data_IF_579476600463
#
_entry.id   IF_579476600463
#
_cell.length_a   1.000
_cell.length_b   1.000
_cell.length_c   1.000
_cell.angle_alpha   90.00
_cell.angle_beta   90.00
_cell.angle_gamma   90.00
#
_symmetry.space_group_name_H-M   'P 1'
#
loop_
_entity.id
_entity.type
_entity.pdbx_description
1 polymer ?
#
# COMPACT_ATOMS: atom_id res chain seq x y z
N UNK A 1 43.83 56.58 20.86
CA UNK A 1 44.68 55.19 21.43
C UNK A 1 43.46 53.95 21.13
N UNK A 2 43.69 53.38 20.28
CA UNK A 2 42.98 52.16 20.01
C UNK A 2 43.63 50.67 20.30
N UNK A 3 42.70 50.25 21.18
CA UNK A 3 43.20 48.74 21.85
C UNK A 3 42.41 47.71 21.10
N UNK A 4 43.37 47.03 20.26
CA UNK A 4 43.36 45.56 19.42
C UNK A 4 42.93 44.59 20.56
N UNK A 5 42.08 43.76 20.75
CA UNK A 5 41.58 42.31 21.07
C UNK A 5 41.30 41.31 19.88
N UNK A 6 42.55 40.43 20.02
CA UNK A 6 42.57 39.59 18.61
C UNK A 6 42.16 38.39 20.14
N UNK A 7 40.82 37.58 19.35
CA UNK A 7 40.56 36.80 19.91
C UNK A 7 40.94 35.38 19.40
N UNK A 8 41.46 35.04 19.98
CA UNK A 8 42.07 33.40 20.11
C UNK A 8 41.01 32.23 19.16
N UNK A 9 41.45 32.14 17.93
CA UNK A 9 40.12 31.24 17.85
C UNK A 9 40.99 29.37 18.12
N UNK A 10 40.31 28.96 19.24
CA UNK A 10 40.68 27.31 19.81
C UNK A 10 40.32 26.27 17.94
N UNK A 11 41.06 25.92 17.42
CA UNK A 11 41.13 24.93 16.32
C UNK A 11 40.70 23.85 17.32
N UNK A 12 39.05 23.22 16.82
CA UNK A 12 38.98 21.98 17.19
C UNK A 12 39.03 21.02 16.51
N UNK A 13 40.14 20.39 16.99
CA UNK A 13 40.66 19.14 16.04
C UNK A 13 39.96 18.03 16.31
N UNK A 14 39.38 17.29 14.94
CA UNK A 14 38.09 16.48 14.79
C UNK A 14 39.33 15.32 14.45
N UNK A 15 39.49 14.51 15.41
CA UNK A 15 40.28 13.11 15.43
C UNK A 15 39.64 12.07 14.00
N UNK A 16 40.49 12.53 13.12
CA UNK A 16 39.86 11.51 11.83
C UNK A 16 40.58 10.00 12.22
N UNK A 17 39.31 9.27 12.44
CA UNK A 17 39.63 7.96 13.21
C UNK A 17 39.55 6.82 11.51
N UNK A 18 40.78 6.15 11.17
CA UNK A 18 40.89 5.67 9.87
C UNK A 18 40.06 4.50 9.95
N UNK A 19 39.53 3.63 9.28
CA UNK A 19 38.60 2.69 9.23
C UNK A 19 39.89 1.04 9.94
N UNK A 20 41.32 1.15 9.60
CA UNK A 20 42.07 0.52 10.26
C UNK A 20 41.98 0.67 11.99
N UNK A 21 42.02 1.85 12.40
CA UNK A 21 42.39 2.19 13.32
C UNK A 21 41.05 1.50 14.52
N UNK A 22 39.78 1.35 13.98
CA UNK A 22 39.00 0.59 14.27
C UNK A 22 38.27 -0.82 14.62
N UNK A 23 39.45 -1.54 13.63
CA UNK A 23 39.67 -3.26 13.65
C UNK A 23 40.62 -3.43 14.63
N UNK A 24 42.09 -2.21 15.11
CA UNK A 24 43.41 -2.52 15.85
C UNK A 24 42.84 -1.98 17.52
N UNK A 25 41.88 -1.50 17.58
CA UNK A 25 41.35 -0.88 19.00
C UNK A 25 40.29 -2.30 19.08
N UNK A 26 39.58 -2.88 18.29
CA UNK A 26 38.32 -4.14 18.48
C UNK A 26 39.28 -5.32 19.52
N UNK A 27 40.31 -5.78 19.32
CA UNK A 27 41.27 -7.07 19.48
C UNK A 27 41.30 -7.20 20.80
N UNK A 28 41.72 -6.05 21.80
CA UNK A 28 42.32 -6.49 23.09
C UNK A 28 41.38 -6.52 24.10
N UNK A 29 39.99 -6.41 24.23
CA UNK A 29 38.73 -6.91 25.10
C UNK A 29 38.19 -8.11 25.32
N UNK A 30 39.03 -9.22 24.89
CA UNK A 30 38.53 -10.57 25.20
C UNK A 30 39.05 -11.70 25.89
N UNK A 31 39.44 -11.11 27.12
CA UNK A 31 39.79 -12.44 28.56
C UNK A 31 39.24 -11.48 29.86
N UNK A 32 38.71 -12.95 30.46
CA UNK A 32 38.08 -12.28 31.65
C UNK A 32 36.61 -11.81 31.76
N UNK A 33 35.66 -12.91 31.18
CA UNK A 33 33.93 -12.95 31.76
C UNK A 33 33.55 -14.08 31.56
N UNK A 34 33.67 -14.82 32.89
CA UNK A 34 32.81 -16.37 33.41
C UNK A 34 31.72 -16.12 33.57
N UNK A 35 31.11 -17.42 32.94
CA UNK A 35 29.81 -17.52 32.58
C UNK A 35 28.75 -17.14 33.82
N UNK A 36 28.45 -15.82 33.91
CA UNK A 36 27.10 -15.94 34.68
C UNK A 36 25.67 -16.15 33.73
N UNK A 37 25.74 -17.88 33.51
CA UNK A 37 24.21 -17.91 32.62
C UNK A 37 22.80 -17.39 33.63
N UNK A 38 22.66 -16.02 33.58
CA UNK A 38 21.69 -16.19 34.17
C UNK A 38 20.79 -15.72 32.44
N UNK A 39 19.47 -16.78 32.98
CA UNK A 39 18.56 -16.94 31.79
C UNK A 39 17.71 -15.66 31.98
N UNK A 40 18.05 -14.31 31.69
CA UNK A 40 17.18 -13.37 31.33
C UNK A 40 16.03 -14.34 30.29
N UNK A 41 14.80 -15.36 30.64
CA UNK A 41 13.85 -14.93 29.64
C UNK A 41 12.84 -14.02 29.67
N UNK A 42 13.82 -12.66 28.84
CA UNK A 42 12.89 -11.98 28.61
C UNK A 42 11.63 -12.33 27.77
N UNK A 43 10.70 -12.94 28.20
CA UNK A 43 8.80 -13.14 27.47
C UNK A 43 8.70 -11.92 27.67
N UNK A 44 8.99 -10.73 25.89
CA UNK A 44 8.11 -10.03 25.75
C UNK A 44 6.50 -10.67 25.97
N UNK A 45 5.93 -9.99 26.75
CA UNK A 45 4.42 -10.66 26.68
C UNK A 45 3.78 -10.15 25.52
N UNK A 46 3.35 -11.10 25.00
CA UNK A 46 2.87 -11.70 23.61
C UNK A 46 1.58 -10.39 23.73
N UNK A 47 1.29 -9.36 22.71
CA UNK A 47 0.13 -8.85 23.15
C UNK A 47 -1.31 -8.80 23.01
N UNK A 48 -1.45 -8.42 24.19
CA UNK A 48 -3.24 -9.16 24.75
C UNK A 48 -3.73 -8.49 23.35
N UNK A 49 -4.56 -9.68 23.12
CA UNK A 49 -5.70 -9.91 21.61
C UNK A 49 -6.58 -8.68 22.31
N UNK A 50 -6.23 -7.41 21.68
CA UNK A 50 -7.45 -6.17 22.50
C UNK A 50 -8.58 -6.70 20.97
N UNK A 51 -9.48 -6.99 21.55
CA UNK A 51 -10.51 -7.35 20.69
C UNK A 51 -11.00 -5.59 20.26
N UNK A 52 -10.87 -5.24 18.61
CA UNK A 52 -10.99 -4.43 17.97
C UNK A 52 -12.21 -4.81 17.37
N UNK A 53 -13.21 -3.52 17.29
CA UNK A 53 -14.41 -3.80 16.94
C UNK A 53 -14.47 -3.77 15.40
N UNK A 54 -14.97 -4.78 13.90
CA UNK A 54 -14.43 -4.66 13.05
C UNK A 54 -15.23 -3.73 12.31
N UNK A 55 -14.53 -2.92 10.98
CA UNK A 55 -14.60 -1.72 9.98
C UNK A 55 -16.04 -2.05 9.36
N UNK A 56 -17.08 -1.78 9.52
CA UNK A 56 -18.07 -0.83 8.85
C UNK A 56 -18.06 -1.07 7.02
N UNK A 57 -16.48 -0.98 6.34
CA UNK A 57 -16.40 -0.77 5.27
C UNK A 57 -14.87 -1.65 5.09
N UNK A 58 -14.46 -1.97 3.76
CA UNK A 58 -13.73 -2.28 2.82
C UNK A 58 -13.75 -2.15 1.81
N UNK A 59 -12.50 -1.99 0.95
CA UNK A 59 -11.99 -2.08 -0.45
C UNK A 59 -11.77 -3.38 -1.00
N UNK A 60 -12.26 -4.07 -1.73
CA UNK A 60 -12.27 -5.00 -2.43
C UNK A 60 -11.97 -4.19 -4.10
N UNK A 61 -11.30 -5.54 -5.02
CA UNK A 61 -11.16 -5.49 -6.26
C UNK A 61 -10.64 -6.30 -6.75
N UNK A 62 -11.04 -6.42 -8.14
CA UNK A 62 -10.71 -7.87 -9.25
C UNK A 62 -9.47 -7.14 -10.21
N UNK A 63 -8.18 -7.85 -9.90
CA UNK A 63 -6.86 -7.67 -10.21
C UNK A 63 -7.38 -7.78 -12.11
N UNK A 64 -7.61 -8.55 -12.02
CA UNK A 64 -7.87 -9.35 -14.07
C UNK A 64 -8.80 -7.54 -14.42
N UNK A 65 -9.23 -7.14 -13.74
CA UNK A 65 -10.23 -5.94 -14.30
C UNK A 65 -9.30 -4.75 -14.29
N UNK A 66 -8.12 -4.56 -13.46
CA UNK A 66 -7.40 -3.20 -13.13
C UNK A 66 -6.72 -3.85 -14.64
N UNK A 67 -6.76 -2.20 -15.13
CA UNK A 67 -5.62 -2.01 -16.37
C UNK A 67 -4.45 -1.34 -15.95
N UNK A 68 -4.09 -0.76 -14.69
CA UNK A 68 -2.98 -0.40 -13.98
C UNK A 68 -2.80 0.92 -14.50
N UNK A 69 -4.09 1.81 -14.84
CA UNK A 69 -3.96 3.05 -15.47
C UNK A 69 -3.68 4.37 -13.87
N UNK A 70 -3.67 3.72 -13.01
CA UNK A 70 -3.32 4.22 -11.98
C UNK A 70 -4.52 5.95 -11.28
N UNK A 71 -5.55 6.03 -11.71
CA UNK A 71 -6.60 6.95 -11.93
C UNK A 71 -6.97 7.10 -10.47
N UNK A 72 -6.79 5.77 -9.69
CA UNK A 72 -7.39 5.83 -8.24
C UNK A 72 -6.06 6.40 -7.06
N UNK A 73 -4.79 6.20 -7.60
CA UNK A 73 -4.20 6.70 -7.11
C UNK A 73 -3.84 8.71 -6.84
N UNK A 74 -4.04 8.92 -8.21
CA UNK A 74 -4.54 10.46 -8.63
C UNK A 74 -5.44 10.93 -7.68
N UNK A 75 -6.53 10.84 -7.95
CA UNK A 75 -7.96 10.41 -7.46
C UNK A 75 -7.42 10.79 -5.88
N UNK A 76 -7.12 9.46 -5.25
CA UNK A 76 -6.60 9.53 -4.03
C UNK A 76 -5.95 11.05 -3.49
N UNK A 77 -5.16 11.53 -4.55
CA UNK A 77 -4.21 12.47 -3.79
C UNK A 77 -4.46 13.31 -3.98
N UNK A 78 -5.04 13.62 -5.01
CA UNK A 78 -6.49 15.49 -4.88
C UNK A 78 -7.28 15.38 -3.78
N UNK A 79 -8.18 14.41 -3.61
CA UNK A 79 -8.88 14.90 -2.57
C UNK A 79 -8.42 14.61 -1.22
N UNK A 80 -7.22 14.16 -0.75
CA UNK A 80 -6.58 14.34 0.48
C UNK A 80 -5.77 15.74 0.36
N UNK A 81 -5.08 15.83 -0.78
CA UNK A 81 -4.42 16.58 -0.67
C UNK A 81 -4.36 17.92 -1.66
N UNK A 82 -5.24 17.81 -2.31
CA UNK A 82 -5.26 18.99 -3.44
C UNK A 82 -3.94 19.13 -4.82
N UNK A 83 -3.40 17.82 -4.83
CA UNK A 83 -2.54 17.78 -5.68
C UNK A 83 -2.48 16.25 -6.22
N UNK A 84 -2.62 16.08 -7.70
CA UNK A 84 -1.86 14.81 -8.27
C UNK A 84 -0.56 14.45 -8.15
N UNK A 85 -0.37 13.95 -6.95
CA UNK A 85 0.80 13.03 -7.08
C UNK A 85 1.02 10.96 -6.30
N UNK A 86 1.03 10.21 -7.12
CA UNK A 86 1.20 9.05 -7.07
C UNK A 86 2.04 8.72 -5.55
N UNK A 87 3.02 9.57 -5.08
CA UNK A 87 3.89 9.41 -3.71
C UNK A 87 2.68 9.23 -2.60
N UNK A 88 2.10 10.15 -2.87
CA UNK A 88 0.97 11.02 -1.91
C UNK A 88 -0.56 10.04 -1.79
N UNK A 89 -0.45 8.88 -2.56
CA UNK A 89 -1.79 8.00 -2.89
C UNK A 89 -1.53 7.30 -1.49
N UNK A 90 -2.81 6.56 -0.73
CA UNK A 90 -3.52 5.77 0.42
C UNK A 90 -3.38 5.15 -0.09
N UNK A 91 -3.58 5.23 -1.28
CA UNK A 91 -4.00 3.63 -2.41
C UNK A 91 -3.06 3.53 -3.47
N UNK A 92 -2.64 2.24 -3.37
CA UNK A 92 -1.49 1.79 -4.30
C UNK A 92 -1.53 0.95 -5.47
N UNK A 93 -1.22 0.89 -6.51
CA UNK A 93 -1.42 -0.19 -7.84
C UNK A 93 0.40 0.05 -7.79
N UNK A 94 0.71 -1.04 -7.97
CA UNK A 94 2.27 -2.15 -8.41
C UNK A 94 1.94 -2.57 -9.76
N UNK A 95 2.97 -2.41 -10.89
CA UNK A 95 3.45 -2.99 -11.73
C UNK A 95 4.02 -3.82 -11.73
N UNK A 96 3.92 -5.27 -12.25
CA UNK A 96 5.77 -5.63 -12.55
C UNK A 96 5.93 -5.96 -14.03
N UNK A 97 6.29 -5.35 -14.31
CA UNK A 97 7.17 -5.10 -16.13
C UNK A 97 7.18 -6.46 -16.58
N UNK A 98 8.08 -7.46 -15.64
CA UNK A 98 8.01 -9.03 -15.89
C UNK A 98 6.79 -9.56 -15.77
N UNK A 99 5.84 -9.82 -15.11
CA UNK A 99 4.79 -10.51 -14.31
C UNK A 99 4.23 -10.79 -16.18
N UNK A 100 3.05 -11.51 -15.87
CA UNK A 100 2.64 -11.80 -17.05
C UNK A 100 0.71 -11.76 -16.48
N UNK A 101 -0.16 -11.46 -16.97
CA UNK A 101 -1.02 -11.23 -16.69
C UNK A 101 -1.96 -12.22 -16.61
N UNK A 102 -2.86 -12.43 -14.99
CA UNK A 102 -3.45 -11.47 -14.16
C UNK A 102 -2.48 -10.87 -13.10
N UNK A 103 -1.11 -11.13 -13.17
CA UNK A 103 -0.58 -10.83 -12.00
C UNK A 103 0.26 -9.89 -12.16
N UNK A 104 0.66 -9.06 -13.37
CA UNK A 104 1.16 -8.39 -13.30
C UNK A 104 1.12 -6.75 -12.86
N UNK A 105 -0.43 -6.72 -12.44
CA UNK A 105 -1.10 -6.17 -11.99
C UNK A 105 -1.64 -5.72 -10.82
N UNK A 106 -0.65 -4.90 -9.34
CA UNK A 106 -1.49 -5.77 -7.59
C UNK A 106 -2.64 -4.15 -7.56
N UNK A 107 -3.18 -4.02 -6.88
CA UNK A 107 -4.18 -3.59 -6.08
C UNK A 107 -3.35 -3.84 -4.82
N UNK A 108 -3.36 -2.93 -3.98
CA UNK A 108 -2.91 -2.67 -2.76
C UNK A 108 -3.56 -1.23 -1.48
N UNK A 109 -5.16 -1.60 -1.87
CA UNK A 109 -6.08 -0.88 -0.63
C UNK A 109 -5.61 -1.18 0.87
N UNK A 110 -5.83 -0.26 1.87
CA UNK A 110 -5.91 -0.50 3.71
C UNK A 110 -6.67 -1.86 3.33
N UNK A 111 -6.09 -2.90 4.13
CA UNK A 111 -7.21 -4.25 4.54
C UNK A 111 -7.93 -3.81 5.52
N UNK A 112 -7.87 -2.87 6.03
CA UNK A 112 -9.15 -2.37 7.60
C UNK A 112 -9.17 -3.78 8.54
N UNK A 113 -7.53 -4.17 8.81
CA UNK A 113 -7.67 -5.75 9.66
C UNK A 113 -8.46 -5.63 10.62
N UNK A 114 -8.91 -7.02 11.18
CA UNK A 114 -9.52 -7.30 12.32
C UNK A 114 -8.48 -6.94 13.60
N UNK A 115 -7.48 -7.42 13.62
CA UNK A 115 -6.19 -7.10 14.27
C UNK A 115 -5.30 -6.27 13.89
N UNK A 116 -5.74 -4.75 14.16
CA UNK A 116 -4.61 -3.72 13.64
C UNK A 116 -3.49 -3.58 14.03
N UNK A 117 -2.41 -4.26 13.32
CA UNK A 117 -0.92 -4.29 14.74
C UNK A 117 -0.42 -2.51 14.42
N UNK A 118 -0.93 -2.46 13.16
CA UNK A 118 -0.40 -0.96 12.81
C UNK A 118 -0.93 0.17 14.17
N UNK A 119 -2.08 0.03 14.68
CA UNK A 119 -2.94 0.38 15.81
C UNK A 119 -2.21 0.00 17.29
N UNK A 120 -2.24 -0.95 17.26
CA UNK A 120 -1.03 -1.85 18.41
C UNK A 120 -0.22 -0.90 18.91
N UNK A 121 0.73 -1.31 17.62
CA UNK A 121 2.17 -0.65 18.24
C UNK A 121 2.27 1.26 17.73
N UNK A 122 1.19 1.60 17.87
CA UNK A 122 1.42 3.30 17.56
C UNK A 122 1.47 4.32 19.18
N UNK A 123 2.69 4.51 19.15
CA UNK A 123 3.19 4.80 20.59
C UNK A 123 2.67 6.06 21.02
N UNK A 124 2.12 6.64 20.19
CA UNK A 124 1.10 8.06 20.57
C UNK A 124 -0.16 7.79 20.30
N UNK A 125 -0.90 6.76 19.97
CA UNK A 125 -2.07 6.48 19.52
C UNK A 125 -2.88 7.36 18.26
N UNK A 126 -2.14 8.04 17.29
CA UNK A 126 -2.22 8.29 16.00
C UNK A 126 -2.72 7.33 15.18
N UNK A 127 -2.39 6.51 15.19
CA UNK A 127 -2.82 5.26 14.43
C UNK A 127 -4.21 4.76 15.47
N UNK A 128 -5.40 4.48 14.94
CA UNK A 128 -6.58 4.47 16.01
C UNK A 128 -7.30 4.10 15.55
N UNK A 129 -8.48 3.40 16.06
CA UNK A 129 -10.11 2.84 15.28
C UNK A 129 -10.75 4.08 15.54
N UNK A 130 -11.07 4.60 14.89
CA UNK A 130 -12.41 5.56 14.93
C UNK A 130 -13.95 4.99 14.82
N UNK A 131 -14.35 4.63 16.27
CA UNK A 131 -15.21 4.26 16.56
C UNK A 131 -17.04 4.96 16.05
N UNK A 132 -16.40 6.25 15.79
CA UNK A 132 -17.65 7.04 15.51
C UNK A 132 -18.30 7.14 14.62
N UNK A 133 -16.92 6.83 13.08
CA UNK A 133 -17.38 6.76 11.91
C UNK A 133 -16.66 5.04 11.69
N UNK A 134 -17.84 4.36 12.28
CA UNK A 134 -17.49 2.74 11.39
C UNK A 134 -16.59 1.90 11.77
N UNK A 135 -15.75 2.41 12.85
CA UNK A 135 -14.67 1.40 13.35
C UNK A 135 -13.54 1.61 12.30
N UNK A 136 -13.19 2.71 11.36
CA UNK A 136 -12.43 2.59 10.48
C UNK A 136 -11.17 3.03 11.14
N UNK A 137 -10.07 2.12 10.45
CA UNK A 137 -8.63 2.28 10.93
C UNK A 137 -7.76 3.19 10.12
N UNK A 138 -7.23 4.43 10.86
CA UNK A 138 -7.07 5.97 10.40
C UNK A 138 -5.79 6.01 11.05
N UNK A 139 -4.84 7.04 10.56
CA UNK A 139 -4.18 7.84 11.56
C UNK A 139 -4.42 9.44 11.38
N UNK A 140 -4.59 9.68 12.62
CA UNK A 140 -4.42 10.97 13.12
C UNK A 140 -3.46 11.98 12.83
N UNK A 141 -3.28 12.40 11.84
CA UNK A 141 -2.03 13.69 11.38
C UNK A 141 -1.95 13.87 12.33
N UNK A 142 -2.80 15.27 13.43
CA UNK A 142 -2.11 15.80 14.24
C UNK A 142 -1.49 15.08 15.44
N UNK A 143 -1.79 14.50 15.79
CA UNK A 143 -1.16 13.53 16.91
C UNK A 143 0.19 12.58 15.96
N UNK A 144 0.23 12.24 14.97
CA UNK A 144 1.24 11.37 14.40
C UNK A 144 2.90 12.31 14.07
N UNK A 145 3.46 11.73 14.75
CA UNK A 145 5.10 12.26 15.26
C UNK A 145 6.08 11.70 14.22
N UNK A 146 5.46 10.82 13.09
CA UNK A 146 6.02 10.32 11.84
C UNK A 146 7.11 9.15 12.21
N UNK A 147 7.07 8.63 13.66
CA UNK A 147 7.74 7.54 13.42
C UNK A 147 8.21 6.42 12.89
N UNK A 148 6.96 5.99 11.89
CA UNK A 148 7.40 5.36 11.11
C UNK A 148 6.84 3.28 11.11
N UNK A 149 6.44 3.76 12.72
CA UNK A 149 5.74 1.84 13.31
C UNK A 149 5.29 1.74 12.64
N UNK A 150 4.13 2.61 12.37
CA UNK A 150 2.89 1.87 11.70
C UNK A 150 2.89 0.99 10.09
N UNK A 151 3.67 1.82 9.34
CA UNK A 151 4.87 1.48 8.17
C UNK A 151 5.45 0.05 8.54
N UNK A 152 6.62 -0.08 9.04
CA UNK A 152 7.20 -1.62 9.90
C UNK A 152 6.47 -2.41 10.37
N UNK A 153 5.20 -2.14 10.87
CA UNK A 153 4.63 -2.95 11.64
C UNK A 153 3.17 -3.77 10.67
N UNK A 154 2.98 -3.59 9.72
CA UNK A 154 2.15 -3.54 8.59
C UNK A 154 2.16 -5.41 8.27
N UNK A 155 1.87 -6.04 7.85
CA UNK A 155 2.86 -7.36 7.98
C UNK A 155 1.87 -7.14 6.11
N UNK A 156 0.98 -6.37 5.66
CA UNK A 156 1.13 -6.71 4.21
C UNK A 156 2.25 -5.93 3.39
N UNK A 157 2.43 -6.54 2.07
CA UNK A 157 3.65 -6.73 1.33
C UNK A 157 2.63 -5.67 -0.26
N UNK A 158 2.85 -4.80 -0.78
CA UNK A 158 3.56 -3.48 0.36
C UNK A 158 2.96 -2.82 1.27
N UNK A 159 3.74 -2.25 2.10
CA UNK A 159 2.88 -2.11 3.27
C UNK A 159 1.83 -0.80 3.23
N UNK A 160 0.55 -0.97 3.57
CA UNK A 160 -0.92 -0.54 3.53
C UNK A 160 -0.88 1.06 3.86
N UNK A 161 0.50 1.22 4.77
CA UNK A 161 0.63 2.79 5.63
C UNK A 161 1.62 3.23 4.65
N UNK A 162 1.54 4.53 4.00
CA UNK A 162 2.07 5.21 3.36
C UNK A 162 3.06 6.97 3.97
N UNK A 163 4.37 6.37 3.81
CA UNK A 163 5.07 7.40 4.00
C UNK A 163 4.55 9.12 3.63
N UNK A 164 4.35 10.01 4.03
CA UNK A 164 4.43 11.34 3.24
C UNK A 164 5.80 12.20 3.86
N UNK A 165 6.53 12.04 3.05
CA UNK A 165 7.47 13.07 3.13
C UNK A 165 7.91 15.01 3.15
N UNK A 166 6.36 15.33 3.01
CA UNK A 166 6.02 16.73 2.49
C UNK A 166 5.47 17.27 4.34
N UNK A 167 5.02 16.06 5.07
CA UNK A 167 4.58 16.69 5.69
C UNK A 167 5.48 16.10 7.14
N UNK A 168 6.13 15.01 6.55
CA UNK A 168 6.75 14.06 7.51
C UNK A 168 5.64 13.28 8.81
N UNK A 169 4.99 12.46 8.07
CA UNK A 169 4.20 11.87 8.74
C UNK A 169 3.22 10.45 7.98
N UNK A 170 2.80 9.57 8.73
CA UNK A 170 2.37 8.78 7.94
C UNK A 170 0.94 8.78 8.01
N UNK A 171 0.65 8.03 6.76
CA UNK A 171 -1.01 7.87 6.15
C UNK A 171 -1.06 6.68 5.73
N UNK A 172 -2.55 6.28 5.87
CA UNK A 172 -3.29 5.24 5.57
C UNK A 172 -4.78 5.59 4.87
N UNK A 173 -5.27 4.68 3.69
CA UNK A 173 -6.17 4.87 3.36
C UNK A 173 -7.71 4.68 4.22
N UNK A 174 -8.37 5.88 4.91
CA UNK A 174 -9.26 5.67 5.84
C UNK A 174 -10.56 5.68 5.14
N UNK A 175 -11.12 5.27 3.86
CA UNK A 175 -12.22 5.50 3.37
C UNK A 175 -12.47 6.76 2.67
N UNK A 176 -11.86 7.99 3.09
CA UNK A 176 -11.84 9.22 2.54
C UNK A 176 -12.81 9.74 3.33
N UNK A 177 -12.47 9.38 4.70
CA UNK A 177 -13.42 10.42 5.97
C UNK A 177 -12.53 11.77 6.13
N UNK A 178 -11.30 11.35 5.83
CA UNK A 178 -10.70 12.52 5.75
C UNK A 178 -9.63 13.41 4.66
N UNK A 179 -10.52 13.81 3.92
CA UNK A 179 -10.67 13.89 2.55
C UNK A 179 -11.21 15.28 2.12
N UNK A 180 -10.18 16.83 2.34
CA UNK A 180 -10.78 18.36 2.34
C UNK A 180 -11.43 18.47 1.00
N UNK A 181 -10.42 17.96 0.39
CA UNK A 181 -10.79 18.22 -1.47
C UNK A 181 -12.03 17.62 -2.13
N UNK A 182 -12.47 16.66 -1.43
CA UNK A 182 -13.68 15.71 -1.99
C UNK A 182 -14.71 16.03 -1.58
N UNK A 183 -15.81 16.60 -2.84
CA UNK A 183 -17.16 17.29 -2.60
C UNK A 183 -17.95 16.37 -1.62
N UNK A 184 -17.86 14.66 -2.05
CA UNK A 184 -18.75 13.70 -1.81
C UNK A 184 -18.84 13.62 -0.11
N UNK A 185 -19.32 13.13 0.91
CA UNK A 185 -19.12 12.25 2.16
C UNK A 185 -18.21 11.01 1.79
N UNK A 186 -17.14 10.77 2.89
CA UNK A 186 -16.58 10.02 2.73
C UNK A 186 -17.01 8.73 3.82
N UNK A 187 -15.97 7.77 4.06
CA UNK A 187 -16.22 6.73 5.14
C UNK A 187 -17.33 5.44 4.79
N UNK A 188 -17.62 4.71 5.61
CA UNK A 188 -18.12 3.54 5.70
C UNK A 188 -20.05 3.68 4.71
N UNK A 189 -20.59 5.30 5.05
CA UNK A 189 -21.84 6.06 4.87
C UNK A 189 -21.70 6.50 3.07
N UNK A 190 -20.42 6.75 2.83
CA UNK A 190 -20.54 7.84 1.97
C UNK A 190 -19.79 6.71 0.29
N UNK A 191 -18.79 7.76 -0.31
CA UNK A 191 -18.11 7.58 -1.55
C UNK A 191 -16.65 7.29 -1.32
N UNK A 192 -15.99 6.51 -1.84
CA UNK A 192 -14.57 6.51 -1.73
C UNK A 192 -14.16 7.25 -3.39
N UNK A 193 -13.19 8.20 -3.07
CA UNK A 193 -12.68 8.79 -4.59
C UNK A 193 -12.37 7.68 -5.58
N UNK A 194 -11.33 6.50 -5.20
CA UNK A 194 -10.94 5.45 -5.76
C UNK A 194 -11.70 5.30 -6.42
N UNK A 195 -13.13 4.68 -5.98
CA UNK A 195 -14.40 3.66 -6.57
C UNK A 195 -14.75 4.70 -7.77
N UNK A 196 -15.36 5.82 -7.12
CA UNK A 196 -16.21 6.18 -8.62
C UNK A 196 -15.18 6.92 -9.56
N UNK A 197 -13.59 7.31 -9.47
CA UNK A 197 -12.80 7.55 -10.44
C UNK A 197 -12.52 6.03 -11.14
N UNK A 198 -12.67 4.78 -10.77
CA UNK A 198 -12.06 4.09 -11.35
C UNK A 198 -12.65 3.65 -12.88
N UNK A 199 -12.07 3.84 -13.56
CA UNK A 199 -12.91 3.50 -15.58
C UNK A 199 -13.18 2.20 -15.48
N UNK A 200 -12.80 1.13 -15.49
CA UNK A 200 -12.78 0.09 -15.22
C UNK A 200 -13.83 -1.19 -14.19
N UNK A 201 -14.35 0.11 -13.74
CA UNK A 201 -14.64 -0.46 -12.10
C UNK A 201 -14.16 -1.57 -11.43
N UNK A 202 -12.96 -1.68 -11.50
CA UNK A 202 -12.40 -2.80 -10.83
C UNK A 202 -12.18 -2.40 -9.30
N UNK A 203 -12.33 -1.43 -8.26
CA UNK A 203 -12.71 -1.48 -7.18
C UNK A 203 -14.03 -1.18 -6.63
N UNK A 204 -14.20 -1.98 -5.88
CA UNK A 204 -15.41 -1.81 -4.80
C UNK A 204 -15.80 -1.51 -3.81
N UNK A 205 -16.21 -0.98 -3.25
CA UNK A 205 -16.87 -0.96 -1.71
C UNK A 205 -17.88 -1.70 -1.16
N UNK A 206 -17.12 -2.63 -0.14
CA UNK A 206 -18.27 -3.31 0.67
C UNK A 206 -18.48 -3.32 2.17
N UNK A 207 -19.49 -3.61 2.78
CA UNK A 207 -19.75 -3.56 4.35
C UNK A 207 -19.58 -4.95 4.71
N UNK A 208 -19.49 -5.36 3.79
CA UNK A 208 -18.98 -7.15 4.57
C UNK A 208 -17.76 -7.54 4.86
N UNK A 209 -17.02 -8.11 5.97
CA UNK A 209 -16.12 -8.40 5.94
C UNK A 209 -15.34 -9.76 5.35
N UNK A 210 -13.94 -8.54 4.28
CA UNK A 210 -13.01 -10.20 3.37
C UNK A 210 -12.80 -10.85 4.59
N UNK A 211 -12.59 -12.09 3.75
CA UNK A 211 -10.94 -12.72 4.36
C UNK A 211 -10.33 -12.22 4.55
N UNK A 212 -9.55 -12.46 5.86
CA UNK A 212 -7.81 -11.28 6.30
C UNK A 212 -7.42 -12.95 6.60
N UNK A 213 -7.34 -13.84 6.33
CA UNK A 213 -6.32 -14.95 6.65
C UNK A 213 -5.64 -15.25 5.26
N UNK A 214 -6.15 -15.07 3.66
CA UNK A 214 -5.61 -15.15 2.95
C UNK A 214 -5.60 -13.93 1.93
N UNK A 215 -3.89 -14.39 1.31
CA UNK A 215 -3.53 -12.97 0.73
C UNK A 215 -4.65 -12.85 -0.77
N UNK A 216 -5.42 -13.27 -1.21
CA UNK A 216 -6.11 -12.64 -2.26
C UNK A 216 -7.94 -12.83 -2.06
N UNK A 217 -7.95 -12.54 -0.08
CA UNK A 217 -9.50 -12.29 0.13
C UNK A 217 -9.92 -11.51 -0.10
N UNK A 218 -9.20 -10.11 -0.69
CA UNK A 218 -9.78 -8.62 -0.87
C UNK A 218 -9.42 -9.07 -3.12
N UNK A 219 -9.08 -9.43 -3.65
CA UNK A 219 -8.93 -9.68 -4.77
C UNK A 219 -9.92 -10.37 -5.29
N UNK A 220 -11.62 -9.95 -6.20
CA UNK A 220 -12.31 -10.75 -5.85
C UNK A 220 -13.00 -10.50 -7.53
N UNK A 221 -13.85 -11.01 -7.82
CA UNK A 221 -14.15 -11.42 -9.47
C UNK A 221 -15.56 -10.54 -9.81
N UNK A 222 -14.92 -9.20 -10.32
CA UNK A 222 -16.12 -8.27 -10.22
C UNK A 222 -16.50 -8.24 -11.61
N UNK A 223 -15.94 -9.03 -12.59
CA UNK A 223 -16.80 -9.13 -13.92
C UNK A 223 -17.91 -9.78 -14.21
N UNK A 224 -18.19 -10.67 -13.48
CA UNK A 224 -19.73 -11.72 -13.42
C UNK A 224 -20.95 -10.42 -12.90
N UNK A 225 -20.65 -9.34 -11.74
CA UNK A 225 -21.95 -8.25 -11.76
C UNK A 225 -21.92 -7.74 -13.16
N UNK A 226 -21.23 -6.85 -14.15
CA UNK A 226 -21.51 -6.56 -15.23
C UNK A 226 -22.14 -7.29 -15.71
N UNK A 227 -22.44 -9.02 -16.08
CA UNK A 227 -22.89 -9.56 -17.12
C UNK A 227 -24.36 -9.42 -16.51
N UNK A 228 -24.60 -10.00 -15.27
CA UNK A 228 -26.05 -10.02 -14.41
C UNK A 228 -26.24 -8.58 -14.31
N UNK A 229 -25.83 -7.56 -14.07
CA UNK A 229 -26.64 -6.05 -14.31
C UNK A 229 -27.44 -6.06 -16.25
N UNK A 230 -26.56 -6.64 -17.18
CA UNK A 230 -27.16 -7.02 -18.44
C UNK A 230 -27.69 -7.65 -18.36
N UNK A 231 -28.75 -8.50 -17.54
CA UNK A 231 -29.17 -9.17 -18.15
C UNK A 231 -28.68 -10.60 -18.94
N UNK A 232 -26.99 -10.96 -19.11
CA UNK A 232 -26.38 -12.04 -19.78
C UNK A 232 -26.17 -13.25 -19.25
N UNK A 233 -26.05 -13.15 -18.37
CA UNK A 233 -25.73 -14.45 -17.09
C UNK A 233 -26.40 -14.83 -16.14
N UNK A 234 -26.85 -16.01 -15.66
CA UNK A 234 -27.53 -16.17 -14.40
C UNK A 234 -26.34 -15.99 -13.20
N UNK A 235 -27.01 -15.77 -12.12
CA UNK A 235 -26.06 -15.84 -11.13
C UNK A 235 -25.36 -17.28 -10.63
N UNK A 236 -25.26 -17.63 -11.51
CA UNK A 236 -24.88 -19.80 -11.01
C UNK A 236 -23.88 -19.88 -11.98
N UNK A 237 -23.71 -18.96 -13.79
CA UNK A 237 -23.42 -19.47 -14.46
C UNK A 237 -21.80 -18.76 -15.12
N UNK A 238 -20.87 -18.93 -15.43
CA UNK A 238 -19.88 -17.84 -15.16
C UNK A 238 -19.59 -17.79 -16.39
N UNK A 239 -20.04 -18.46 -17.43
CA UNK A 239 -20.01 -18.87 -18.76
C UNK A 239 -21.41 -18.34 -19.73
N UNK A 240 -22.00 -18.06 -20.22
CA UNK A 240 -23.21 -18.37 -20.95
C UNK A 240 -23.19 -19.68 -22.18
N UNK A 241 -24.25 -20.88 -21.68
CA UNK A 241 -23.91 -21.76 -22.46
C UNK A 241 -23.49 -21.26 -24.39
N UNK A 242 -23.98 -20.20 -25.09
CA UNK A 242 -23.95 -20.28 -26.25
C UNK A 242 -22.35 -19.71 -26.57
N UNK A 243 -21.47 -18.85 -25.61
CA UNK A 243 -20.26 -18.76 -25.50
C UNK A 243 -19.47 -20.46 -25.19
N UNK A 244 -19.99 -21.24 -24.18
CA UNK A 244 -19.14 -22.25 -23.99
C UNK A 244 -19.24 -22.88 -25.20
N UNK A 245 -20.33 -23.02 -26.10
CA UNK A 245 -19.54 -24.21 -27.22
C UNK A 245 -19.25 -23.27 -28.40
N UNK A 246 -19.09 -22.06 -28.81
CA UNK A 246 -17.83 -21.37 -29.37
C UNK A 246 -16.37 -22.02 -29.63
N UNK A 247 -16.38 -22.71 -30.84
CA UNK A 247 -14.90 -23.18 -30.63
C UNK A 247 -13.75 -22.22 -30.32
N UNK A 248 -12.47 -22.25 -29.85
CA UNK A 248 -11.71 -21.57 -29.57
C UNK A 248 -11.27 -20.52 -31.24
N UNK A 249 -11.12 -19.19 -31.38
CA UNK A 249 -11.31 -18.64 -32.96
C UNK A 249 -9.40 -18.93 -32.87
N UNK A 250 -9.57 -20.15 -33.78
CA UNK A 250 -7.98 -19.87 -33.98
C UNK A 250 -7.76 -19.45 -35.07
N UNK A 251 -6.86 -18.04 -34.25
CA UNK A 251 -6.27 -17.36 -35.46
C UNK A 251 -5.22 -17.98 -36.85
N UNK A 252 -5.52 -18.27 -37.57
CA UNK A 252 -5.17 -18.45 -39.28
C UNK A 252 -3.79 -17.92 -39.10
N UNK A 253 -2.52 -18.25 -39.22
CA UNK A 253 -1.55 -17.53 -39.15
C UNK A 253 -1.44 -16.67 -40.79
N UNK A 254 -1.54 -14.95 -40.96
CA UNK A 254 -1.56 -14.84 -42.05
C UNK A 254 -0.58 -14.83 -42.93
N UNK A 255 -1.02 -14.55 -44.34
CA UNK A 255 -0.17 -15.25 -45.20
C UNK A 255 1.03 -14.68 -45.29
N UNK A 256 2.20 -15.21 -45.42
CA UNK A 256 3.70 -14.60 -45.12
C UNK A 256 3.41 -13.74 -46.74
N UNK A 257 3.17 -12.22 -46.43
CA UNK A 257 3.77 -11.96 -47.72
C UNK A 257 4.90 -11.80 -48.21
N UNK A 258 5.00 -12.35 -49.34
CA UNK A 258 6.19 -12.77 -50.12
C UNK A 258 6.77 -11.02 -50.57
N UNK A 259 8.05 -11.14 -50.70
CA UNK A 259 8.50 -9.58 -51.19
C UNK A 259 8.43 -10.08 -52.72
N UNK A 260 7.32 -8.64 -53.28
CA UNK A 260 7.97 -8.32 -54.42
C UNK A 260 8.98 -8.56 -55.02
N UNK A 261 9.30 -9.65 -55.66
CA UNK A 261 10.56 -9.16 -56.90
C UNK A 261 10.63 -8.25 -57.85
N UNK A 262 11.57 -7.11 -57.23
CA UNK A 262 11.99 -6.30 -58.46
C UNK A 262 12.41 -6.42 -59.61
N UNK A 263 11.25 -6.30 -60.65
CA UNK A 263 11.92 -6.27 -61.76
C UNK A 263 12.77 -5.17 -62.24
N UNK A 264 13.97 -5.43 -62.60
CA UNK A 264 15.08 -4.76 -62.89
C UNK A 264 14.51 -3.79 -63.86
N UNK A 265 14.40 -2.18 -64.32
CA UNK A 265 14.11 -1.71 -65.58
C UNK A 265 15.66 -1.68 -65.91
N UNK A 266 16.22 -2.24 -67.22
CA UNK A 266 16.84 -2.16 -68.12
C UNK A 266 16.96 -0.56 -68.75
#
# INVERSE_FOLDING_TARGET
>A
MAGDKRADKKKNKTADYSRRDFLIGGGAALAVCTPVAAAITTTSPAPAKTDYPESKGYLVYDSKKCAGCTTCMLSCSLTHYGVQNLSLSRIQIIQDSFGKFPDDVQMAPCRQCLTPVCVQNCPVGAACVDTSNGNVRRIDSKKCIGCQTCIKMCPQQPHRTVWNHIEKKSSKCDLCLDAPYWDEKGGPGGKQACVESCPMKAIRFVSTTPDQTETDGYDVNLRNEHWLNLGLVESSTIIPPAMASQKPITFEPEPKIQPKEQEGQK
#
